data_IF_827601002312
#
_entry.id   IF_827601002312
#
_cell.length_a   1.000
_cell.length_b   1.000
_cell.length_c   1.000
_cell.angle_alpha   90.00
_cell.angle_beta   90.00
_cell.angle_gamma   90.00
#
_symmetry.space_group_name_H-M   'P 1'
#
loop_
_entity.id
_entity.type
_entity.pdbx_description
1 polymer ?
2 non-polymer ?
3 non-polymer ?
4 water ?
#
# COMPACT_ATOMS: atom_id res chain seq x y z
N UNK A 32 19.44 12.40 9.54
CA UNK A 32 19.72 11.36 10.53
C UNK A 32 20.15 11.96 11.88
N UNK A 33 20.87 13.07 11.85
CA UNK A 33 21.30 13.66 13.12
C UNK A 33 20.11 14.23 13.86
N UNK A 34 19.17 14.81 13.11
CA UNK A 34 17.98 15.39 13.71
C UNK A 34 17.18 14.27 14.34
N UNK A 35 17.15 13.13 13.67
CA UNK A 35 16.44 11.99 14.18
C UNK A 35 17.12 11.42 15.42
N UNK A 36 18.43 11.21 15.37
CA UNK A 36 19.08 10.66 16.55
C UNK A 36 18.94 11.61 17.71
N UNK A 37 19.12 12.91 17.47
CA UNK A 37 19.09 13.87 18.57
C UNK A 37 17.70 14.04 19.17
N UNK A 38 16.64 13.88 18.39
CA UNK A 38 15.30 13.98 18.95
C UNK A 38 14.85 12.67 19.60
N UNK A 39 15.58 11.57 19.33
CA UNK A 39 15.35 10.32 20.04
C UNK A 39 14.21 9.46 19.51
N UNK A 40 13.65 9.83 18.36
CA UNK A 40 12.52 9.06 17.81
C UNK A 40 12.47 9.22 16.31
N UNK A 41 11.91 8.22 15.66
CA UNK A 41 11.74 8.15 14.21
C UNK A 41 10.23 8.18 13.96
N UNK A 42 9.74 9.20 13.26
CA UNK A 42 8.30 9.33 12.99
C UNK A 42 7.98 8.80 11.60
N UNK A 43 7.14 7.78 11.55
CA UNK A 43 6.80 7.08 10.30
C UNK A 43 5.33 7.30 9.96
N UNK A 44 5.12 7.91 8.82
CA UNK A 44 3.75 8.13 8.28
C UNK A 44 3.28 6.89 7.52
N UNK A 45 2.02 6.52 7.73
CA UNK A 45 1.46 5.37 7.05
C UNK A 45 -0.07 5.39 7.12
N UNK A 46 -0.70 4.63 6.23
CA UNK A 46 -2.16 4.49 6.24
C UNK A 46 -2.49 3.02 6.52
N UNK A 47 -2.96 2.70 7.75
CA UNK A 47 -3.07 1.29 8.16
C UNK A 47 -4.38 0.57 7.72
N UNK A 48 -4.59 0.48 6.42
CA UNK A 48 -5.72 -0.19 5.82
C UNK A 48 -5.19 -0.91 4.55
N UNK A 49 -4.14 -1.73 4.70
CA UNK A 49 -3.34 -2.18 3.57
C UNK A 49 -2.60 -3.46 3.95
N UNK A 50 -3.34 -4.46 4.45
CA UNK A 50 -2.71 -5.73 4.80
C UNK A 50 -2.13 -6.36 3.54
N UNK A 51 -0.95 -6.99 3.64
CA UNK A 51 -0.20 -7.35 4.86
C UNK A 51 0.76 -6.27 5.37
N UNK A 52 0.90 -5.18 4.63
CA UNK A 52 1.95 -4.18 4.91
C UNK A 52 1.65 -3.38 6.18
N UNK A 53 0.43 -2.84 6.29
CA UNK A 53 -0.01 -2.17 7.53
C UNK A 53 -1.52 -2.29 7.61
N UNK A 54 -2.03 -2.62 8.80
CA UNK A 54 -3.45 -2.81 8.97
C UNK A 54 -3.75 -2.74 10.46
N UNK A 55 -5.04 -2.67 10.75
CA UNK A 55 -5.51 -2.67 12.14
C UNK A 55 -5.95 -4.06 12.52
N UNK A 56 -5.44 -4.55 13.64
CA UNK A 56 -5.79 -5.86 14.13
C UNK A 56 -6.35 -5.68 15.52
N UNK A 57 -7.46 -6.34 15.87
CA UNK A 57 -7.94 -6.28 17.25
C UNK A 57 -7.10 -7.23 18.09
N UNK A 58 -6.49 -6.66 19.13
CA UNK A 58 -5.63 -7.40 20.02
C UNK A 58 -6.12 -7.07 21.43
N UNK A 59 -6.59 -8.08 22.16
CA UNK A 59 -7.02 -7.85 23.54
C UNK A 59 -8.07 -6.73 23.61
N UNK A 60 -8.97 -6.71 22.62
CA UNK A 60 -10.11 -5.81 22.68
C UNK A 60 -9.87 -4.41 22.12
N UNK A 61 -8.65 -4.15 21.62
CA UNK A 61 -8.35 -2.84 21.05
C UNK A 61 -7.64 -2.96 19.71
N UNK A 62 -7.97 -2.07 18.78
CA UNK A 62 -7.25 -2.03 17.52
C UNK A 62 -5.80 -1.61 17.70
N UNK A 63 -4.91 -2.35 17.03
CA UNK A 63 -3.50 -2.03 17.03
C UNK A 63 -2.98 -2.05 15.60
N UNK A 64 -2.08 -1.12 15.28
CA UNK A 64 -1.48 -1.07 13.95
C UNK A 64 -0.33 -2.05 13.87
N UNK A 65 -0.41 -2.98 12.92
CA UNK A 65 0.56 -4.05 12.76
C UNK A 65 0.82 -4.25 11.28
N UNK A 66 1.85 -5.04 10.96
CA UNK A 66 2.11 -5.48 9.61
C UNK A 66 3.59 -5.49 9.26
N UNK A 67 3.91 -5.96 8.05
CA UNK A 67 5.31 -6.10 7.69
C UNK A 67 6.04 -4.76 7.61
N UNK A 68 5.34 -3.68 7.24
CA UNK A 68 5.98 -2.37 7.18
C UNK A 68 6.23 -1.86 8.60
N UNK A 69 5.41 -2.25 9.57
CA UNK A 69 5.64 -1.86 10.96
C UNK A 69 6.91 -2.59 11.45
N UNK A 70 7.08 -3.87 11.09
CA UNK A 70 8.30 -4.59 11.47
C UNK A 70 9.54 -3.99 10.80
N UNK A 71 9.42 -3.58 9.54
CA UNK A 71 10.51 -2.87 8.88
C UNK A 71 10.83 -1.57 9.60
N UNK A 72 9.80 -0.81 9.97
CA UNK A 72 9.99 0.44 10.70
C UNK A 72 10.72 0.22 12.04
N UNK A 73 10.30 -0.83 12.76
CA UNK A 73 10.97 -1.16 14.03
C UNK A 73 12.45 -1.48 13.81
N UNK A 74 12.75 -2.22 12.75
CA UNK A 74 14.14 -2.56 12.46
C UNK A 74 14.96 -1.31 12.15
N UNK A 75 14.40 -0.37 11.38
CA UNK A 75 15.10 0.87 11.08
C UNK A 75 15.32 1.69 12.35
N UNK A 76 14.30 1.80 13.20
CA UNK A 76 14.43 2.57 14.43
C UNK A 76 15.52 1.95 15.31
N UNK A 77 15.56 0.61 15.41
CA UNK A 77 16.58 -0.09 16.19
C UNK A 77 17.98 0.21 15.62
N UNK A 78 18.12 0.18 14.30
CA UNK A 78 19.38 0.52 13.63
C UNK A 78 19.86 1.93 13.99
N UNK A 79 18.93 2.88 14.06
CA UNK A 79 19.23 4.26 14.39
C UNK A 79 19.37 4.51 15.90
N UNK A 80 19.02 3.54 16.73
CA UNK A 80 19.06 3.69 18.18
C UNK A 80 18.01 4.63 18.76
N UNK A 81 16.84 4.70 18.11
CA UNK A 81 15.78 5.62 18.52
C UNK A 81 14.47 4.89 18.70
N UNK A 82 13.52 5.56 19.35
CA UNK A 82 12.18 5.04 19.47
C UNK A 82 11.41 5.15 18.15
N UNK A 83 10.48 4.25 17.91
CA UNK A 83 9.58 4.36 16.77
C UNK A 83 8.26 5.04 17.17
N UNK A 84 7.84 6.03 16.38
CA UNK A 84 6.53 6.66 16.58
C UNK A 84 5.77 6.56 15.26
N UNK A 85 4.62 5.88 15.27
CA UNK A 85 3.77 5.84 14.10
C UNK A 85 2.90 7.06 14.00
N UNK A 86 2.64 7.47 12.76
CA UNK A 86 1.76 8.61 12.50
C UNK A 86 0.73 8.16 11.48
N UNK A 87 -0.35 7.52 11.94
CA UNK A 87 -1.37 7.05 11.00
C UNK A 87 -2.17 8.20 10.41
N UNK A 88 -2.53 8.06 9.14
CA UNK A 88 -3.25 9.11 8.45
C UNK A 88 -3.81 8.55 7.15
N UNK A 89 -4.62 9.33 6.48
CA UNK A 89 -5.09 8.92 5.17
C UNK A 89 -3.94 8.79 4.20
N UNK A 90 -4.05 7.83 3.28
CA UNK A 90 -2.93 7.62 2.37
C UNK A 90 -2.58 8.86 1.57
N UNK A 91 -3.61 9.58 1.15
CA UNK A 91 -3.53 10.82 0.37
C UNK A 91 -2.62 11.85 1.03
N UNK A 92 -2.45 11.75 2.37
CA UNK A 92 -1.65 12.72 3.11
C UNK A 92 -0.24 12.24 3.50
N UNK A 93 0.05 10.97 3.26
CA UNK A 93 1.31 10.36 3.73
C UNK A 93 2.55 11.02 3.14
N UNK A 94 2.63 11.13 1.82
CA UNK A 94 3.80 11.73 1.23
C UNK A 94 3.93 13.22 1.56
N UNK A 95 2.82 13.93 1.57
CA UNK A 95 2.86 15.35 1.91
C UNK A 95 3.44 15.57 3.30
N UNK A 96 3.17 14.65 4.22
CA UNK A 96 3.65 14.79 5.58
C UNK A 96 5.16 14.63 5.65
N UNK A 97 5.71 13.79 4.80
CA UNK A 97 7.17 13.69 4.73
C UNK A 97 7.76 14.95 4.12
N UNK A 98 7.12 15.45 3.06
CA UNK A 98 7.65 16.59 2.34
C UNK A 98 7.73 17.83 3.25
N UNK A 99 6.74 18.01 4.11
CA UNK A 99 6.69 19.18 4.98
C UNK A 99 7.44 18.99 6.29
N UNK A 100 7.98 17.79 6.52
CA UNK A 100 8.72 17.53 7.74
C UNK A 100 7.92 17.05 8.95
N UNK A 101 6.62 16.80 8.76
CA UNK A 101 5.79 16.29 9.83
C UNK A 101 6.04 14.81 10.15
N UNK A 102 6.65 14.10 9.21
CA UNK A 102 7.12 12.73 9.44
C UNK A 102 8.50 12.59 8.83
N UNK A 103 9.30 11.65 9.33
CA UNK A 103 10.65 11.42 8.82
C UNK A 103 10.68 10.45 7.62
N UNK A 104 9.83 9.43 7.66
CA UNK A 104 9.77 8.41 6.60
C UNK A 104 8.32 8.13 6.29
N UNK A 105 8.06 7.74 5.05
CA UNK A 105 6.81 7.08 4.71
C UNK A 105 7.14 5.61 4.47
N UNK A 106 6.55 4.75 5.29
CA UNK A 106 6.68 3.30 5.10
C UNK A 106 5.24 2.80 5.06
N UNK A 107 4.69 2.69 3.85
CA UNK A 107 3.25 2.58 3.72
C UNK A 107 2.88 1.93 2.39
N UNK A 108 3.67 0.94 1.98
CA UNK A 108 3.43 0.32 0.68
C UNK A 108 3.55 1.31 -0.47
N UNK A 109 4.52 2.22 -0.37
CA UNK A 109 4.65 3.32 -1.33
C UNK A 109 5.42 2.90 -2.58
N UNK A 110 4.78 2.99 -3.74
CA UNK A 110 5.44 2.71 -4.99
C UNK A 110 6.35 3.84 -5.42
N UNK A 111 7.53 3.49 -5.95
CA UNK A 111 8.35 4.50 -6.63
C UNK A 111 7.73 4.94 -7.94
N UNK A 112 7.76 6.22 -8.21
CA UNK A 112 7.39 6.72 -9.53
C UNK A 112 8.35 7.82 -9.91
N UNK A 113 8.43 8.15 -11.20
CA UNK A 113 9.30 9.25 -11.62
C UNK A 113 8.86 10.56 -11.03
N UNK A 114 7.56 10.82 -10.99
CA UNK A 114 7.10 12.05 -10.39
C UNK A 114 7.49 12.10 -8.92
N UNK A 115 7.27 11.01 -8.20
CA UNK A 115 7.62 11.02 -6.79
C UNK A 115 9.14 11.15 -6.57
N UNK A 116 9.94 10.54 -7.43
CA UNK A 116 11.40 10.54 -7.28
C UNK A 116 12.00 11.92 -7.44
N UNK A 117 11.26 12.83 -8.05
CA UNK A 117 11.72 14.21 -8.23
C UNK A 117 11.63 14.99 -6.92
N UNK A 118 10.78 14.54 -6.01
CA UNK A 118 10.46 15.29 -4.80
C UNK A 118 11.00 14.58 -3.57
N UNK A 119 11.10 13.25 -3.64
CA UNK A 119 11.56 12.41 -2.53
C UNK A 119 12.82 11.63 -2.84
N UNK A 120 13.63 11.37 -1.81
CA UNK A 120 14.61 10.30 -1.84
C UNK A 120 13.80 9.02 -1.59
N UNK A 121 14.18 7.94 -2.27
CA UNK A 121 13.64 6.63 -1.98
C UNK A 121 14.74 5.70 -1.56
N UNK A 122 14.42 4.82 -0.63
CA UNK A 122 15.28 3.67 -0.38
C UNK A 122 15.38 2.78 -1.60
N UNK A 123 16.33 1.86 -1.54
CA UNK A 123 16.32 0.74 -2.46
C UNK A 123 14.94 0.02 -2.32
N UNK A 124 14.46 -0.63 -3.39
CA UNK A 124 13.13 -1.23 -3.28
C UNK A 124 13.13 -2.43 -2.36
N UNK A 125 12.00 -2.66 -1.72
CA UNK A 125 11.84 -3.80 -0.83
C UNK A 125 10.75 -4.79 -1.23
N UNK A 126 9.94 -4.48 -2.24
CA UNK A 126 8.91 -5.42 -2.67
C UNK A 126 8.55 -5.05 -4.08
N UNK A 127 8.14 -6.04 -4.88
CA UNK A 127 7.66 -5.79 -6.24
C UNK A 127 6.29 -6.41 -6.41
N UNK A 128 5.35 -5.64 -6.96
CA UNK A 128 3.95 -6.06 -7.04
C UNK A 128 3.39 -5.94 -8.45
N UNK A 129 2.40 -6.78 -8.77
CA UNK A 129 1.54 -6.62 -9.95
C UNK A 129 0.20 -6.05 -9.51
N UNK A 130 -0.45 -5.31 -10.41
CA UNK A 130 -1.81 -4.82 -10.19
C UNK A 130 -2.86 -5.82 -10.61
N UNK A 131 -3.92 -5.93 -9.82
CA UNK A 131 -5.03 -6.84 -10.06
C UNK A 131 -6.36 -6.11 -9.85
N UNK A 132 -7.46 -6.78 -10.21
CA UNK A 132 -8.79 -6.32 -9.83
C UNK A 132 -9.38 -7.25 -8.81
N UNK A 133 -10.00 -6.66 -7.80
CA UNK A 133 -10.93 -7.39 -6.95
C UNK A 133 -12.36 -7.07 -7.38
N UNK A 134 -13.18 -8.11 -7.47
CA UNK A 134 -14.54 -8.02 -7.97
C UNK A 134 -15.45 -8.91 -7.12
N UNK A 135 -16.77 -8.75 -7.28
CA UNK A 135 -17.67 -9.78 -6.74
C UNK A 135 -17.30 -11.11 -7.38
N UNK A 136 -17.43 -12.21 -6.64
CA UNK A 136 -16.94 -13.48 -7.14
C UNK A 136 -17.63 -13.93 -8.42
N UNK A 137 -18.91 -13.59 -8.61
CA UNK A 137 -19.60 -13.93 -9.84
C UNK A 137 -19.10 -13.19 -11.08
N UNK A 138 -18.18 -12.24 -10.89
CA UNK A 138 -17.64 -11.45 -11.99
C UNK A 138 -16.18 -11.76 -12.28
N UNK A 139 -15.60 -12.78 -11.64
CA UNK A 139 -14.17 -13.03 -11.82
C UNK A 139 -13.78 -13.34 -13.27
N UNK A 140 -14.67 -13.96 -14.01
CA UNK A 140 -14.42 -14.29 -15.40
C UNK A 140 -15.18 -13.34 -16.32
N UNK A 141 -15.63 -12.19 -15.84
CA UNK A 141 -16.16 -11.23 -16.80
C UNK A 141 -15.03 -10.35 -17.31
N UNK A 142 -14.09 -10.06 -16.42
CA UNK A 142 -13.06 -9.06 -16.66
C UNK A 142 -11.75 -9.76 -16.99
N UNK A 143 -11.41 -9.78 -18.29
CA UNK A 143 -10.17 -10.39 -18.80
C UNK A 143 -9.11 -9.35 -19.11
N UNK A 144 -9.60 -8.25 -19.68
CA UNK A 144 -8.73 -7.24 -20.16
C UNK A 144 -9.43 -5.94 -19.93
N UNK A 145 -8.63 -4.94 -19.93
CA UNK A 145 -9.01 -3.55 -19.79
C UNK A 145 -10.21 -3.20 -20.68
N UNK A 146 -10.32 -3.78 -21.86
CA UNK A 146 -11.46 -3.45 -22.69
C UNK A 146 -12.80 -3.79 -22.03
N UNK A 147 -12.79 -4.82 -21.18
CA UNK A 147 -14.01 -5.24 -20.48
C UNK A 147 -14.49 -4.24 -19.43
N UNK A 148 -13.66 -3.25 -19.10
CA UNK A 148 -14.05 -2.23 -18.14
C UNK A 148 -14.82 -1.07 -18.79
N UNK A 149 -14.96 -1.08 -20.11
CA UNK A 149 -15.75 -0.04 -20.77
C UNK A 149 -17.18 0.01 -20.19
N UNK A 150 -17.61 1.24 -19.89
CA UNK A 150 -18.93 1.54 -19.33
C UNK A 150 -19.18 0.91 -17.97
N UNK A 151 -18.10 0.55 -17.28
CA UNK A 151 -18.21 0.05 -15.92
C UNK A 151 -17.68 1.09 -14.93
N UNK A 152 -17.95 0.85 -13.65
CA UNK A 152 -17.53 1.72 -12.56
C UNK A 152 -16.35 1.08 -11.83
N UNK A 153 -15.22 1.80 -11.77
CA UNK A 153 -13.98 1.24 -11.24
C UNK A 153 -13.45 2.14 -10.14
N UNK A 154 -13.14 1.54 -9.01
CA UNK A 154 -12.60 2.28 -7.87
C UNK A 154 -11.10 2.11 -7.68
N UNK A 155 -10.53 3.13 -7.01
CA UNK A 155 -9.13 3.10 -6.59
C UNK A 155 -8.96 4.05 -5.41
N UNK A 156 -7.88 3.86 -4.67
CA UNK A 156 -7.63 4.71 -3.50
C UNK A 156 -7.11 6.08 -3.92
N UNK A 157 -7.69 7.12 -3.34
CA UNK A 157 -7.24 8.47 -3.61
C UNK A 157 -5.77 8.65 -3.26
N UNK A 158 -5.00 9.22 -4.19
CA UNK A 158 -3.58 9.46 -3.97
C UNK A 158 -2.70 8.30 -4.39
N UNK A 159 -3.29 7.21 -4.85
CA UNK A 159 -2.49 6.03 -5.21
C UNK A 159 -2.11 6.02 -6.69
N UNK A 160 -1.09 5.21 -7.03
CA UNK A 160 -0.76 5.03 -8.43
C UNK A 160 -1.85 4.26 -9.17
N UNK A 161 -2.67 3.53 -8.45
CA UNK A 161 -3.81 2.85 -9.06
C UNK A 161 -4.82 3.85 -9.56
N UNK A 162 -5.06 4.91 -8.79
CA UNK A 162 -5.95 5.98 -9.24
C UNK A 162 -5.40 6.60 -10.52
N UNK A 163 -4.10 6.85 -10.57
CA UNK A 163 -3.47 7.39 -11.77
C UNK A 163 -3.63 6.47 -12.99
N UNK A 164 -3.41 5.19 -12.79
CA UNK A 164 -3.58 4.21 -13.86
C UNK A 164 -5.01 4.24 -14.39
N UNK A 165 -5.98 4.27 -13.50
CA UNK A 165 -7.38 4.31 -13.92
C UNK A 165 -7.67 5.56 -14.74
N UNK A 166 -7.19 6.71 -14.26
CA UNK A 166 -7.42 7.97 -14.97
C UNK A 166 -6.78 7.95 -16.35
N UNK A 167 -5.59 7.34 -16.45
CA UNK A 167 -4.83 7.38 -17.69
C UNK A 167 -5.30 6.41 -18.75
N UNK A 168 -5.91 5.30 -18.34
CA UNK A 168 -6.30 4.21 -19.25
C UNK A 168 -7.79 4.01 -19.47
N UNK A 169 -8.58 4.39 -18.47
CA UNK A 169 -9.98 3.99 -18.46
C UNK A 169 -10.95 5.13 -18.79
N UNK A 170 -10.71 5.80 -19.91
CA UNK A 170 -11.57 6.90 -20.36
C UNK A 170 -13.02 6.52 -20.63
N UNK A 171 -13.28 5.23 -20.86
CA UNK A 171 -14.63 4.78 -21.12
C UNK A 171 -15.33 4.23 -19.89
N UNK A 172 -14.71 4.44 -18.73
CA UNK A 172 -15.25 3.95 -17.46
C UNK A 172 -15.63 5.13 -16.56
N UNK A 173 -16.50 4.87 -15.58
CA UNK A 173 -16.78 5.83 -14.51
C UNK A 173 -15.85 5.55 -13.34
N UNK A 174 -15.08 6.53 -12.91
CA UNK A 174 -14.05 6.30 -11.92
C UNK A 174 -14.45 6.86 -10.54
N UNK A 175 -14.23 6.06 -9.50
CA UNK A 175 -14.47 6.41 -8.10
C UNK A 175 -13.11 6.43 -7.42
N UNK A 176 -12.78 7.53 -6.77
CA UNK A 176 -11.58 7.64 -5.96
C UNK A 176 -12.04 7.89 -4.52
N UNK A 177 -11.60 7.02 -3.61
CA UNK A 177 -11.99 7.16 -2.21
C UNK A 177 -10.78 7.18 -1.33
N UNK A 178 -10.82 7.98 -0.27
CA UNK A 178 -9.68 8.01 0.65
C UNK A 178 -9.41 6.68 1.30
N UNK A 179 -10.44 5.92 1.70
CA UNK A 179 -10.23 4.73 2.51
C UNK A 179 -10.43 3.43 1.73
N UNK A 180 -9.48 2.50 1.85
CA UNK A 180 -9.63 1.20 1.18
C UNK A 180 -10.84 0.44 1.65
N UNK A 181 -11.15 0.50 2.93
CA UNK A 181 -12.34 -0.18 3.43
C UNK A 181 -13.63 0.33 2.77
N UNK A 182 -13.66 1.61 2.42
CA UNK A 182 -14.84 2.14 1.77
C UNK A 182 -14.92 1.69 0.31
N UNK A 183 -13.79 1.44 -0.33
CA UNK A 183 -13.80 0.84 -1.68
C UNK A 183 -14.39 -0.56 -1.60
N UNK A 184 -13.98 -1.33 -0.58
CA UNK A 184 -14.52 -2.68 -0.43
C UNK A 184 -16.03 -2.64 -0.17
N UNK A 185 -16.48 -1.73 0.67
CA UNK A 185 -17.92 -1.57 0.90
C UNK A 185 -18.66 -1.20 -0.39
N UNK A 186 -18.11 -0.32 -1.20
CA UNK A 186 -18.75 0.07 -2.45
C UNK A 186 -18.78 -1.10 -3.44
N UNK A 187 -17.75 -1.94 -3.45
CA UNK A 187 -17.72 -3.10 -4.31
C UNK A 187 -18.78 -4.11 -3.87
N UNK A 188 -18.93 -4.31 -2.57
CA UNK A 188 -19.98 -5.16 -2.05
C UNK A 188 -21.39 -4.65 -2.39
N UNK A 189 -21.61 -3.35 -2.30
CA UNK A 189 -22.97 -2.86 -2.54
C UNK A 189 -23.28 -2.78 -4.02
N UNK A 190 -22.31 -3.21 -4.83
CA UNK A 190 -22.46 -3.15 -6.27
C UNK A 190 -22.52 -1.71 -6.71
N UNK A 191 -21.91 -0.83 -5.93
CA UNK A 191 -21.81 0.57 -6.34
C UNK A 191 -20.67 0.79 -7.33
N UNK A 192 -19.59 0.05 -7.15
CA UNK A 192 -18.57 -0.13 -8.19
C UNK A 192 -18.54 -1.58 -8.66
N UNK A 193 -18.04 -1.81 -9.87
CA UNK A 193 -17.91 -3.13 -10.45
C UNK A 193 -16.58 -3.80 -10.14
N UNK A 194 -15.54 -2.99 -9.85
CA UNK A 194 -14.19 -3.53 -9.66
C UNK A 194 -13.38 -2.49 -8.92
N UNK A 195 -12.38 -2.95 -8.17
CA UNK A 195 -11.41 -2.08 -7.53
C UNK A 195 -10.03 -2.55 -7.92
N UNK A 196 -9.13 -1.61 -8.24
CA UNK A 196 -7.75 -1.93 -8.58
C UNK A 196 -6.90 -1.95 -7.33
N UNK A 197 -6.24 -3.08 -7.03
CA UNK A 197 -5.31 -3.17 -5.92
C UNK A 197 -4.11 -4.02 -6.34
N UNK A 198 -2.96 -3.72 -5.75
CA UNK A 198 -1.80 -4.59 -5.90
C UNK A 198 -2.11 -5.98 -5.34
N UNK A 199 -1.54 -6.99 -5.97
CA UNK A 199 -1.91 -8.38 -5.76
C UNK A 199 -1.99 -8.83 -4.28
N UNK A 200 -0.95 -8.58 -3.46
CA UNK A 200 -1.03 -9.11 -2.08
C UNK A 200 -2.16 -8.48 -1.28
N UNK A 201 -2.44 -7.21 -1.56
CA UNK A 201 -3.50 -6.48 -0.87
C UNK A 201 -4.87 -6.97 -1.35
N UNK A 202 -5.02 -7.19 -2.66
CA UNK A 202 -6.23 -7.79 -3.18
C UNK A 202 -6.49 -9.15 -2.55
N UNK A 203 -5.44 -9.96 -2.49
CA UNK A 203 -5.59 -11.30 -1.89
C UNK A 203 -5.99 -11.24 -0.43
N UNK A 204 -5.43 -10.27 0.29
CA UNK A 204 -5.78 -10.12 1.71
C UNK A 204 -7.25 -9.81 1.88
N UNK A 205 -7.79 -8.93 1.05
CA UNK A 205 -9.21 -8.62 1.13
C UNK A 205 -10.08 -9.84 0.76
N UNK A 206 -9.69 -10.61 -0.27
CA UNK A 206 -10.45 -11.80 -0.61
C UNK A 206 -10.47 -12.79 0.56
N UNK A 207 -9.34 -12.93 1.27
CA UNK A 207 -9.30 -13.87 2.41
C UNK A 207 -10.40 -13.63 3.42
N UNK A 208 -10.74 -12.35 3.62
CA UNK A 208 -11.73 -11.99 4.63
C UNK A 208 -13.11 -11.70 4.05
N UNK A 209 -13.25 -11.88 2.75
CA UNK A 209 -14.50 -11.57 2.06
C UNK A 209 -14.78 -12.60 0.98
N UNK A 210 -15.35 -13.73 1.36
CA UNK A 210 -15.56 -14.83 0.40
C UNK A 210 -16.62 -14.51 -0.66
N UNK A 211 -17.30 -13.38 -0.55
CA UNK A 211 -18.16 -12.86 -1.60
C UNK A 211 -17.39 -12.21 -2.75
N UNK A 212 -16.09 -12.01 -2.57
CA UNK A 212 -15.23 -11.34 -3.54
C UNK A 212 -14.21 -12.32 -4.09
N UNK A 213 -13.55 -11.93 -5.18
CA UNK A 213 -12.52 -12.77 -5.81
C UNK A 213 -11.58 -11.88 -6.60
N UNK A 214 -10.39 -12.41 -6.88
CA UNK A 214 -9.47 -11.82 -7.84
C UNK A 214 -9.95 -12.11 -9.27
N UNK A 215 -10.13 -11.08 -10.09
CA UNK A 215 -10.56 -11.27 -11.46
C UNK A 215 -9.45 -11.84 -12.32
N UNK A 216 -9.83 -12.40 -13.47
CA UNK A 216 -8.86 -12.87 -14.44
C UNK A 216 -7.97 -11.76 -15.04
N UNK A 217 -8.43 -10.53 -14.99
CA UNK A 217 -7.71 -9.43 -15.68
C UNK A 217 -6.26 -9.30 -15.29
N UNK A 218 -5.40 -9.09 -16.27
CA UNK A 218 -4.07 -8.55 -16.00
C UNK A 218 -3.82 -7.35 -16.88
N UNK A 219 -3.06 -6.43 -16.32
CA UNK A 219 -2.66 -5.22 -17.04
C UNK A 219 -1.42 -5.54 -17.87
N UNK A 220 -1.33 -4.92 -19.03
CA UNK A 220 -0.21 -5.15 -19.94
C UNK A 220 0.89 -4.29 -19.33
N UNK A 221 1.78 -4.93 -18.55
CA UNK A 221 2.76 -4.24 -17.70
C UNK A 221 3.56 -3.12 -18.38
N UNK A 223 5.92 -0.78 -16.57
CA UNK A 223 7.16 -0.62 -15.80
C UNK A 223 7.02 -1.19 -14.39
N UNK A 224 8.16 -1.37 -13.73
CA UNK A 224 8.22 -1.87 -12.35
C UNK A 224 7.27 -1.14 -11.41
N UNK A 225 6.55 -1.89 -10.58
CA UNK A 225 5.87 -1.33 -9.44
C UNK A 225 6.59 -1.85 -8.21
N UNK A 226 7.54 -1.07 -7.73
CA UNK A 226 8.35 -1.45 -6.59
C UNK A 226 8.11 -0.56 -5.40
N UNK A 227 7.91 -1.18 -4.21
CA UNK A 227 7.72 -0.42 -3.00
C UNK A 227 9.08 0.00 -2.42
N UNK A 228 9.10 1.20 -1.84
CA UNK A 228 10.30 1.74 -1.23
C UNK A 228 9.90 2.68 -0.09
N UNK A 229 10.85 2.99 0.77
CA UNK A 229 10.65 3.95 1.83
C UNK A 229 10.93 5.35 1.28
N UNK A 230 10.00 6.28 1.50
CA UNK A 230 10.22 7.66 1.02
C UNK A 230 10.71 8.54 2.14
N UNK A 231 11.58 9.46 1.78
CA UNK A 231 12.12 10.41 2.73
C UNK A 231 12.40 11.73 1.99
N UNK A 232 12.70 12.76 2.75
CA UNK A 232 13.00 14.04 2.13
C UNK A 232 14.22 13.96 1.25
N UNK A 233 14.22 14.79 0.20
CA UNK A 233 15.29 14.84 -0.77
C UNK A 233 16.58 15.12 -0.05
N UNK A 234 17.68 14.55 -0.54
CA UNK A 234 19.00 14.79 0.04
C UNK A 234 19.13 14.41 1.53
N UNK A 235 18.72 13.19 1.86
CA UNK A 235 18.89 12.64 3.20
C UNK A 235 19.80 11.43 3.10
N UNK A 236 21.03 11.65 2.68
CA UNK A 236 21.89 10.54 2.32
C UNK A 236 22.15 9.58 3.47
N UNK A 237 22.47 10.12 4.65
CA UNK A 237 22.77 9.21 5.76
C UNK A 237 21.54 8.45 6.27
N UNK A 238 20.38 9.09 6.23
CA UNK A 238 19.15 8.40 6.57
C UNK A 238 18.87 7.29 5.55
N UNK A 239 19.07 7.58 4.27
CA UNK A 239 18.92 6.57 3.22
C UNK A 239 19.86 5.40 3.48
N UNK A 240 21.11 5.69 3.89
CA UNK A 240 22.06 4.61 4.20
C UNK A 240 21.52 3.67 5.30
N UNK A 241 21.04 4.26 6.38
CA UNK A 241 20.52 3.45 7.45
C UNK A 241 19.35 2.60 7.01
N UNK A 242 18.45 3.19 6.26
CA UNK A 242 17.31 2.46 5.76
C UNK A 242 17.77 1.34 4.83
N UNK A 243 18.67 1.65 3.91
CA UNK A 243 19.12 0.63 2.94
C UNK A 243 19.94 -0.49 3.59
N UNK A 244 20.75 -0.17 4.61
CA UNK A 244 21.45 -1.20 5.36
C UNK A 244 20.44 -2.18 5.95
N UNK A 245 19.35 -1.64 6.49
CA UNK A 245 18.31 -2.45 7.12
C UNK A 245 17.57 -3.33 6.10
N UNK A 246 17.17 -2.72 4.98
CA UNK A 246 16.52 -3.49 3.94
C UNK A 246 17.45 -4.59 3.42
N UNK A 247 18.70 -4.27 3.16
CA UNK A 247 19.69 -5.25 2.68
C UNK A 247 19.79 -6.47 3.63
N UNK A 248 19.86 -6.18 4.91
CA UNK A 248 19.97 -7.23 5.91
C UNK A 248 18.73 -8.12 5.91
N UNK A 249 17.56 -7.49 5.88
CA UNK A 249 16.31 -8.25 5.92
C UNK A 249 16.08 -9.06 4.65
N UNK A 250 16.53 -8.55 3.50
CA UNK A 250 16.42 -9.27 2.25
C UNK A 250 17.34 -10.48 2.24
N UNK A 251 18.61 -10.28 2.57
CA UNK A 251 19.59 -11.33 2.39
C UNK A 251 19.32 -12.52 3.32
N UNK A 252 18.70 -12.28 4.46
CA UNK A 252 18.46 -13.32 5.45
C UNK A 252 17.16 -14.06 5.20
N UNK A 253 16.36 -13.53 4.26
CA UNK A 253 15.04 -14.06 4.04
C UNK A 253 14.05 -13.55 5.07
N UNK A 254 14.50 -12.67 5.98
CA UNK A 254 13.59 -12.19 7.03
C UNK A 254 12.43 -11.37 6.47
N UNK A 255 12.68 -10.53 5.49
CA UNK A 255 11.62 -9.70 4.94
C UNK A 255 10.47 -10.57 4.38
N UNK A 256 10.83 -11.64 3.67
CA UNK A 256 9.86 -12.60 3.16
C UNK A 256 9.02 -13.19 4.31
N UNK A 257 9.69 -13.57 5.38
CA UNK A 257 8.99 -14.14 6.53
C UNK A 257 8.04 -13.09 7.15
N UNK A 258 8.46 -11.84 7.20
CA UNK A 258 7.63 -10.79 7.82
C UNK A 258 6.34 -10.59 7.04
N UNK A 259 6.44 -10.62 5.72
CA UNK A 259 5.27 -10.42 4.89
C UNK A 259 4.34 -11.61 5.02
N UNK A 260 4.88 -12.83 5.05
CA UNK A 260 4.02 -14.00 5.22
C UNK A 260 3.35 -14.02 6.59
N UNK A 261 4.09 -13.71 7.65
CA UNK A 261 3.52 -13.68 8.99
C UNK A 261 2.38 -12.67 9.04
N UNK A 262 2.62 -11.50 8.48
CA UNK A 262 1.64 -10.44 8.56
C UNK A 262 0.38 -10.81 7.77
N UNK A 263 0.57 -11.47 6.63
CA UNK A 263 -0.56 -11.90 5.83
C UNK A 263 -1.43 -12.89 6.62
N UNK A 264 -0.79 -13.90 7.21
CA UNK A 264 -1.50 -14.87 8.02
C UNK A 264 -2.24 -14.23 9.19
N UNK A 265 -1.60 -13.29 9.87
CA UNK A 265 -2.21 -12.61 11.02
C UNK A 265 -3.36 -11.64 10.65
N UNK A 266 -3.46 -11.30 9.36
CA UNK A 266 -4.54 -10.43 8.88
C UNK A 266 -5.83 -11.19 8.55
N UNK A 267 -5.77 -12.52 8.54
CA UNK A 267 -6.94 -13.32 8.21
C UNK A 267 -7.79 -13.43 9.47
N UNK A 268 -9.03 -12.97 9.36
CA UNK A 268 -9.96 -12.95 10.49
C UNK A 268 -10.51 -14.35 10.78
N UNK A 269 -10.56 -14.71 12.05
CA UNK A 269 -11.03 -16.04 12.45
C UNK A 269 -12.24 -15.92 13.35
#
# INVERSE_FOLDING_TARGET
GMNKMKKVLMTMFGLVMLPLLFACSNNQSAGIEAIKSKGKLVVALNPDFAPFEYQKVVDGKNQIVGSDIELAKAIATELGVELELSPMSFDNVLASVQSGKADLAISGVSKTDERSKVFDFSTPYYTAKNKLIVKKSDLATYQSVNDLAQKKVGAQKGSIQETMAKDLLQNSSLVSLPKNGNLITDLKSGQVDAVIFEEPVAKGFVENNPDLAIADLNFEKEQDDSYAVAMKKDSKELKEAVDKTIQKLKESGELDKLIEDAFKASIEK
#
